data_IF_461089059240
#
_entry.id   IF_461089059240
#
_cell.length_a   1.000
_cell.length_b   1.000
_cell.length_c   1.000
_cell.angle_alpha   90.00
_cell.angle_beta   90.00
_cell.angle_gamma   90.00
#
_symmetry.space_group_name_H-M   'P 1'
#
loop_
_entity.id
_entity.type
_entity.pdbx_description
1 polymer ?
#
# COMPACT_ATOMS: atom_id res chain seq x y z
N UNK A 1 59.56 -3.13 -27.20
CA UNK A 1 58.39 -4.24 -26.80
C UNK A 1 57.34 -3.72 -27.52
N UNK A 2 56.65 -4.58 -28.08
CA UNK A 2 55.71 -4.39 -29.07
C UNK A 2 54.01 -4.44 -28.23
N UNK A 3 53.94 -5.50 -27.48
CA UNK A 3 53.12 -5.33 -26.40
C UNK A 3 52.69 -4.80 -25.39
N UNK A 4 51.43 -4.66 -24.66
CA UNK A 4 51.69 -3.35 -23.63
C UNK A 4 51.55 -4.73 -22.13
N UNK A 5 51.76 -4.06 -20.66
CA UNK A 5 51.93 -4.76 -19.93
C UNK A 5 50.54 -5.41 -19.71
N UNK A 6 49.35 -4.46 -19.77
CA UNK A 6 47.96 -5.20 -19.85
C UNK A 6 47.64 -6.44 -20.40
N UNK A 7 48.35 -6.62 -21.62
CA UNK A 7 48.15 -7.35 -22.57
C UNK A 7 48.68 -8.56 -22.69
N UNK A 8 50.17 -8.43 -21.87
CA UNK A 8 50.78 -9.55 -21.17
C UNK A 8 50.04 -10.71 -20.03
N UNK A 9 49.22 -9.69 -19.01
CA UNK A 9 48.77 -9.79 -18.16
C UNK A 9 47.04 -10.55 -18.18
N UNK A 10 46.85 -9.79 -19.56
CA UNK A 10 45.44 -10.67 -19.96
C UNK A 10 44.98 -11.72 -20.75
N UNK A 11 46.20 -11.90 -21.73
CA UNK A 11 46.36 -13.41 -22.48
C UNK A 11 48.17 -13.34 -22.18
N UNK A 12 48.45 -14.35 -21.47
CA UNK A 12 49.89 -14.85 -21.40
C UNK A 12 49.64 -15.62 -22.59
N UNK A 13 49.14 -16.57 -23.11
CA UNK A 13 49.08 -17.75 -23.68
C UNK A 13 49.87 -17.57 -25.25
N UNK A 14 49.21 -16.48 -25.53
CA UNK A 14 49.42 -15.47 -26.75
C UNK A 14 50.56 -14.64 -26.78
N UNK A 15 51.12 -13.91 -25.79
CA UNK A 15 52.58 -13.74 -25.40
C UNK A 15 53.63 -15.00 -25.10
N UNK A 16 52.99 -15.90 -24.29
CA UNK A 16 54.21 -16.88 -24.62
C UNK A 16 54.50 -18.24 -26.16
N UNK A 17 52.99 -17.91 -26.88
CA UNK A 17 53.57 -18.10 -28.28
C UNK A 17 54.42 -17.64 -29.38
N UNK A 18 54.25 -15.96 -28.79
CA UNK A 18 54.52 -14.45 -29.98
C UNK A 18 56.43 -14.58 -29.83
N UNK A 19 56.83 -15.05 -28.12
CA UNK A 19 58.00 -15.21 -28.16
C UNK A 19 58.46 -16.16 -28.36
N UNK A 20 57.92 -17.44 -28.74
CA UNK A 20 58.36 -18.86 -29.10
C UNK A 20 58.45 -18.50 -30.19
N UNK A 21 57.56 -17.85 -31.20
CA UNK A 21 58.24 -17.73 -32.79
C UNK A 21 58.90 -16.97 -32.95
N UNK A 22 59.34 -16.26 -32.23
CA UNK A 22 60.42 -15.13 -32.85
C UNK A 22 61.72 -15.71 -32.11
N UNK A 23 62.10 -16.48 -30.98
CA UNK A 23 63.05 -17.03 -30.25
C UNK A 23 63.57 -18.41 -31.03
N UNK A 24 62.29 -19.33 -31.65
CA UNK A 24 62.89 -20.62 -32.13
C UNK A 24 64.01 -20.69 -33.13
N UNK A 25 64.19 -19.83 -34.50
CA UNK A 25 64.74 -19.44 -35.69
C UNK A 25 66.12 -19.25 -34.82
N UNK A 26 66.40 -18.65 -33.95
CA UNK A 26 68.07 -18.43 -33.29
C UNK A 26 68.51 -19.18 -32.06
N UNK A 27 67.55 -20.22 -31.48
CA UNK A 27 67.99 -20.92 -30.78
C UNK A 27 68.59 -22.56 -31.64
N UNK A 28 67.59 -22.58 -32.93
CA UNK A 28 67.69 -23.43 -33.49
C UNK A 28 68.86 -23.31 -34.54
N UNK A 29 68.98 -22.72 -34.50
CA UNK A 29 71.02 -22.35 -35.15
C UNK A 29 71.93 -22.68 -34.43
N UNK A 30 71.61 -22.82 -32.80
CA UNK A 30 72.55 -23.50 -31.89
C UNK A 30 71.94 -24.75 -31.85
N UNK A 31 71.65 -25.47 -32.59
CA UNK A 31 71.09 -26.36 -32.40
C UNK A 31 70.39 -27.54 -31.01
N UNK A 32 69.26 -26.43 -30.60
CA UNK A 32 69.09 -26.61 -29.48
C UNK A 32 67.54 -26.27 -30.01
N UNK A 33 66.21 -27.27 -29.76
CA UNK A 33 64.79 -27.26 -29.48
C UNK A 33 64.48 -26.53 -28.36
N UNK A 34 63.22 -25.48 -28.10
CA UNK A 34 62.44 -25.30 -27.09
C UNK A 34 61.01 -25.64 -27.32
N UNK A 35 61.31 -27.40 -26.31
CA UNK A 35 60.09 -28.12 -26.43
C UNK A 35 58.46 -27.45 -25.51
N UNK A 36 59.08 -26.62 -24.49
CA UNK A 36 57.76 -25.92 -23.60
C UNK A 36 57.95 -24.17 -23.22
N UNK A 37 57.42 -23.46 -23.44
CA UNK A 37 57.89 -22.30 -22.86
C UNK A 37 56.38 -21.94 -22.04
N UNK A 38 56.59 -21.63 -20.67
CA UNK A 38 55.58 -21.06 -19.68
C UNK A 38 56.00 -20.17 -18.75
N UNK A 39 55.30 -19.13 -18.96
CA UNK A 39 54.93 -17.85 -17.72
C UNK A 39 55.24 -18.20 -16.48
N UNK A 40 55.73 -18.12 -15.63
CA UNK A 40 56.04 -18.79 -14.08
C UNK A 40 55.06 -17.76 -13.37
N UNK A 41 56.07 -16.53 -13.45
CA UNK A 41 55.45 -15.04 -12.48
C UNK A 41 55.95 -13.72 -13.10
N UNK A 42 54.96 -12.85 -13.41
CA UNK A 42 55.04 -11.64 -13.62
C UNK A 42 55.02 -10.28 -12.64
N UNK A 43 56.06 -10.19 -12.25
CA UNK A 43 56.10 -8.90 -11.24
C UNK A 43 56.71 -8.00 -11.62
N UNK A 44 55.73 -6.95 -10.88
CA UNK A 44 55.44 -5.16 -11.30
C UNK A 44 56.50 -4.62 -10.42
N UNK A 45 57.67 -3.54 -10.58
CA UNK A 45 57.98 -2.77 -9.32
C UNK A 45 57.23 -1.26 -9.23
N UNK A 46 56.47 -0.96 -9.84
CA UNK A 46 55.63 0.18 -9.83
C UNK A 46 54.29 0.01 -9.13
N UNK A 47 54.04 -1.20 -8.71
CA UNK A 47 52.60 -1.63 -8.19
C UNK A 47 51.33 -1.22 -9.17
N UNK A 48 51.76 -0.89 -10.23
CA UNK A 48 50.91 -0.56 -11.78
C UNK A 48 49.21 -1.77 -11.72
N UNK A 49 50.14 -2.57 -11.49
CA UNK A 49 48.90 -4.25 -12.24
C UNK A 49 47.92 -3.79 -11.02
N UNK A 50 48.65 -3.64 -9.45
CA UNK A 50 47.77 -3.96 -8.21
C UNK A 50 46.87 -2.56 -8.33
N UNK A 51 47.12 -1.72 -8.48
CA UNK A 51 46.39 -0.29 -8.59
C UNK A 51 44.90 -0.72 -9.64
N UNK A 52 45.60 -0.89 -11.32
CA UNK A 52 44.34 -1.71 -12.06
C UNK A 52 43.41 -2.89 -11.64
N UNK A 53 43.64 -3.37 -10.81
CA UNK A 53 42.87 -4.43 -9.91
C UNK A 53 41.84 -3.58 -9.03
N UNK A 54 42.75 -2.68 -8.12
CA UNK A 54 41.59 -1.88 -7.05
C UNK A 54 40.78 -0.92 -7.63
N UNK A 55 41.33 -0.62 -9.09
CA UNK A 55 40.19 0.64 -9.63
C UNK A 55 38.71 -0.69 -10.68
N UNK A 56 39.29 -1.72 -11.03
CA UNK A 56 37.92 -2.84 -11.65
C UNK A 56 37.49 -3.08 -9.81
N UNK A 57 37.85 -3.41 -9.30
CA UNK A 57 37.16 -3.59 -8.16
C UNK A 57 36.26 -2.90 -7.55
N UNK A 58 36.71 -1.74 -7.07
CA UNK A 58 35.59 -0.06 -7.07
C UNK A 58 34.77 -0.24 -7.96
N UNK A 59 34.97 0.16 -9.14
CA UNK A 59 34.02 0.08 -9.89
C UNK A 59 32.45 -1.18 -10.23
N UNK A 60 33.21 -2.37 -10.24
CA UNK A 60 32.25 -3.43 -9.91
C UNK A 60 31.46 -3.24 -8.72
N UNK A 61 32.20 -2.86 -7.71
CA UNK A 61 31.51 -2.57 -6.53
C UNK A 61 30.54 -1.63 -6.47
N UNK A 62 30.42 0.22 -6.84
CA UNK A 62 30.05 0.95 -7.37
C UNK A 62 28.76 1.05 -8.00
N UNK A 63 28.67 -0.69 -9.24
CA UNK A 63 28.07 -0.55 -10.01
C UNK A 63 26.61 -1.83 -9.31
N UNK A 64 27.25 -2.40 -8.61
CA UNK A 64 26.27 -3.40 -7.61
C UNK A 64 25.85 -2.65 -6.67
N UNK A 65 26.16 -1.84 -5.78
CA UNK A 65 25.90 -0.73 -4.81
C UNK A 65 24.39 0.04 -5.87
N UNK A 66 24.96 0.66 -6.63
CA UNK A 66 23.55 1.17 -7.53
C UNK A 66 22.78 0.80 -8.42
N UNK A 67 22.79 -0.52 -8.59
CA UNK A 67 22.12 -1.53 -9.12
C UNK A 67 21.13 -2.18 -7.63
N UNK A 68 21.35 -2.28 -6.12
CA UNK A 68 20.96 -2.24 -5.18
C UNK A 68 20.37 -1.53 -4.64
N UNK A 69 20.71 0.17 -5.09
CA UNK A 69 19.79 1.47 -4.80
C UNK A 69 18.73 1.69 -5.82
N UNK A 70 18.87 1.65 -7.10
CA UNK A 70 17.53 1.26 -7.85
C UNK A 70 16.67 0.48 -7.67
N UNK A 71 17.17 -0.70 -7.46
CA UNK A 71 16.00 -1.97 -6.67
C UNK A 71 15.35 -1.52 -5.85
N UNK A 72 15.54 -1.19 -4.69
CA UNK A 72 15.16 -0.60 -3.91
C UNK A 72 14.32 0.36 -4.14
N UNK A 73 14.76 1.70 -4.93
CA UNK A 73 13.79 2.51 -5.31
C UNK A 73 12.78 2.35 -5.87
N UNK A 74 12.59 1.63 -6.76
CA UNK A 74 11.42 0.53 -7.64
C UNK A 74 10.63 -0.06 -6.84
N UNK A 75 10.95 -1.24 -6.03
CA UNK A 75 10.40 -1.69 -4.36
C UNK A 75 9.95 0.03 -3.73
N UNK A 76 10.40 0.37 -3.18
CA UNK A 76 9.68 1.58 -2.83
C UNK A 76 8.40 2.15 -3.34
N UNK A 77 8.60 2.60 -4.51
CA UNK A 77 7.68 3.34 -5.36
C UNK A 77 6.35 2.23 -5.95
N UNK A 78 6.74 0.61 -5.89
CA UNK A 78 5.80 -0.02 -5.96
C UNK A 78 4.87 0.15 -4.90
N UNK A 79 5.64 -0.17 -3.74
CA UNK A 79 5.00 -0.20 -2.48
C UNK A 79 4.38 1.01 -2.24
N UNK A 80 4.88 2.59 -2.37
CA UNK A 80 3.60 3.36 -1.77
C UNK A 80 2.53 3.39 -2.78
N UNK A 81 2.76 2.91 -4.04
CA UNK A 81 1.73 2.79 -5.47
C UNK A 81 0.59 1.90 -4.77
N UNK A 82 1.08 0.59 -4.49
CA UNK A 82 -0.11 -0.50 -3.48
C UNK A 82 -0.90 0.22 -2.41
N UNK A 83 -0.04 0.71 -1.85
CA UNK A 83 -0.58 1.36 -0.22
C UNK A 83 -1.23 2.29 -0.85
N UNK A 84 -1.12 3.06 -2.01
CA UNK A 84 -2.12 4.78 -2.05
C UNK A 84 -3.41 4.19 -2.39
N UNK A 85 -2.98 2.80 -3.73
CA UNK A 85 -4.64 2.48 -4.06
C UNK A 85 -5.49 1.35 -2.77
N UNK A 86 -4.73 0.86 -2.03
CA UNK A 86 -5.29 0.12 -1.07
C UNK A 86 -5.96 1.24 -0.40
N UNK A 87 -5.53 2.50 -0.18
CA UNK A 87 -5.84 3.51 1.19
C UNK A 87 -6.82 3.98 0.40
N UNK A 88 -7.06 4.39 -1.16
CA UNK A 88 -8.34 5.11 -1.71
C UNK A 88 -9.67 3.87 -1.93
N UNK A 89 -9.28 2.74 -2.00
CA UNK A 89 -10.19 1.71 -1.85
C UNK A 89 -10.84 1.75 -0.56
N UNK A 90 -10.22 1.97 0.64
CA UNK A 90 -10.46 1.71 2.09
C UNK A 90 -11.39 2.82 1.98
N UNK A 91 -10.71 4.17 1.59
CA UNK A 91 -11.37 5.32 2.04
C UNK A 91 -13.02 6.06 1.37
N UNK A 92 -12.94 5.06 0.35
CA UNK A 92 -14.13 4.85 -0.43
C UNK A 92 -15.01 3.88 -0.29
N UNK A 93 -14.86 3.19 0.31
CA UNK A 93 -15.62 1.80 1.20
C UNK A 93 -16.42 2.51 2.16
N UNK A 94 -15.13 2.90 2.61
CA UNK A 94 -15.67 4.00 4.31
C UNK A 94 -16.87 4.82 3.87
N UNK A 95 -16.41 5.67 3.27
CA UNK A 95 -17.56 6.87 2.57
C UNK A 95 -18.77 6.22 2.37
N UNK A 96 -18.95 4.96 1.56
CA UNK A 96 -20.26 4.36 1.18
C UNK A 96 -20.46 3.56 2.25
N UNK A 97 -20.11 3.07 3.30
CA UNK A 97 -20.19 2.82 4.35
C UNK A 97 -21.09 3.78 5.45
N UNK A 98 -20.01 4.61 5.81
CA UNK A 98 -20.82 5.93 6.64
C UNK A 98 -22.07 6.64 5.65
N UNK A 99 -22.14 6.87 4.73
CA UNK A 99 -22.96 7.20 3.47
C UNK A 99 -24.53 6.19 4.03
N UNK A 100 -24.50 4.92 3.74
CA UNK A 100 -25.55 3.75 4.25
C UNK A 100 -25.81 3.78 5.50
N UNK A 101 -24.94 4.40 6.51
CA UNK A 101 -25.23 4.67 8.06
C UNK A 101 -26.29 5.51 7.89
N UNK A 102 -25.79 6.53 7.63
CA UNK A 102 -26.83 8.01 7.66
C UNK A 102 -27.92 7.77 6.97
N UNK A 103 -28.00 7.34 6.14
CA UNK A 103 -29.52 7.13 5.24
C UNK A 103 -30.30 6.36 6.24
N UNK A 104 -29.76 4.72 6.87
CA UNK A 104 -30.29 4.51 7.43
C UNK A 104 -30.91 5.35 8.43
N UNK A 105 -30.15 6.16 9.35
CA UNK A 105 -30.57 6.96 10.53
C UNK A 105 -31.49 7.82 10.32
N UNK A 106 -31.20 8.32 8.96
CA UNK A 106 -32.48 9.08 8.42
C UNK A 106 -33.78 8.86 8.08
N UNK A 107 -33.39 7.54 7.58
CA UNK A 107 -34.39 6.59 7.60
C UNK A 107 -35.87 6.42 8.44
N UNK A 108 -34.60 5.86 9.38
CA UNK A 108 -35.11 5.56 11.00
C UNK A 108 -35.39 6.54 12.13
N UNK A 109 -35.53 7.86 11.77
CA UNK A 109 -35.69 8.89 12.57
C UNK A 109 -36.89 9.46 12.08
N UNK A 110 -37.14 9.41 10.70
CA UNK A 110 -38.75 9.39 9.86
C UNK A 110 -39.30 8.45 10.49
N UNK A 111 -39.30 7.35 10.09
CA UNK A 111 -40.50 6.30 10.91
C UNK A 111 -40.72 6.75 12.39
N UNK A 112 -40.09 6.69 12.97
CA UNK A 112 -40.12 7.26 14.55
C UNK A 112 -40.67 8.53 14.62
N UNK A 113 -40.67 9.47 13.88
CA UNK A 113 -41.39 10.77 14.24
C UNK A 113 -42.93 10.20 13.56
N UNK A 114 -43.16 9.74 12.58
CA UNK A 114 -44.52 9.18 11.84
C UNK A 114 -45.10 8.40 13.15
N UNK A 115 -44.71 7.55 13.90
CA UNK A 115 -45.30 6.59 14.91
C UNK A 115 -45.18 7.49 15.94
N UNK A 116 -43.99 8.55 16.47
CA UNK A 116 -44.85 9.37 17.50
C UNK A 116 -45.80 10.00 16.99
N UNK A 117 -46.04 10.55 16.24
CA UNK A 117 -47.08 11.52 15.58
C UNK A 117 -48.57 10.56 15.82
N UNK A 118 -48.40 9.61 15.03
CA UNK A 118 -49.91 8.83 15.20
C UNK A 118 -49.55 8.66 16.06
N UNK A 119 -49.27 8.23 17.28
CA UNK A 119 -49.14 7.92 18.76
C UNK A 119 -49.84 9.25 19.40
N UNK A 120 -49.24 9.72 19.06
CA UNK A 120 -50.18 11.33 19.83
C UNK A 120 -51.80 11.83 19.38
N UNK A 121 -51.56 11.31 17.99
CA UNK A 121 -53.10 11.64 17.51
C UNK A 121 -53.80 10.87 18.13
N UNK A 122 -53.29 9.63 18.57
CA UNK A 122 -54.18 8.48 18.77
C UNK A 122 -54.50 8.95 20.54
N UNK A 123 -53.73 9.53 21.29
CA UNK A 123 -53.93 9.67 22.76
C UNK A 123 -54.60 11.04 22.52
N UNK A 124 -54.44 12.18 21.86
CA UNK A 124 -55.01 13.33 21.60
C UNK A 124 -56.62 12.93 21.32
N UNK A 125 -56.95 11.92 19.99
CA UNK A 125 -58.36 11.65 19.57
C UNK A 125 -58.70 10.78 21.35
N UNK A 126 -58.15 9.48 22.06
CA UNK A 126 -58.78 8.95 23.36
C UNK A 126 -59.19 10.00 24.33
N UNK A 127 -58.19 11.18 24.45
CA UNK A 127 -58.96 12.02 25.53
C UNK A 127 -59.80 12.97 24.95
N UNK A 128 -59.70 13.16 23.67
CA UNK A 128 -61.45 14.17 23.39
C UNK A 128 -61.94 13.10 22.97
N UNK A 129 -62.41 11.97 23.04
CA UNK A 129 -63.29 11.00 23.28
C UNK A 129 -63.69 11.02 25.09
N UNK A 130 -62.81 10.50 25.96
CA UNK A 130 -63.18 10.53 27.49
C UNK A 130 -63.38 12.00 27.63
N UNK A 131 -63.72 13.01 27.25
CA UNK A 131 -63.61 14.26 27.58
C UNK A 131 -65.09 14.16 26.94
N UNK A 132 -65.79 14.32 25.75
CA UNK A 132 -67.03 13.76 25.34
C UNK A 132 -67.86 12.87 25.99
N UNK A 133 -67.35 11.82 27.08
CA UNK A 133 -68.07 10.84 27.15
C UNK A 133 -68.57 11.14 28.56
N UNK A 134 -67.31 12.22 29.55
CA UNK A 134 -67.82 12.84 30.97
C UNK A 134 -68.84 14.13 30.77
N UNK A 135 -68.76 14.76 29.62
CA UNK A 135 -69.77 16.03 29.19
C UNK A 135 -71.09 15.20 28.88
N UNK A 136 -71.00 14.21 28.42
CA UNK A 136 -72.52 13.26 28.18
C UNK A 136 -72.85 12.90 29.29
N UNK A 137 -72.09 12.03 30.62
CA UNK A 137 -72.83 11.53 31.80
C UNK A 137 -72.89 12.93 32.37
N UNK A 138 -72.01 14.32 32.78
CA UNK A 138 -72.47 15.19 33.52
C UNK A 138 -73.86 15.94 33.01
N UNK A 139 -74.03 15.76 31.93
CA UNK A 139 -75.62 16.58 31.35
C UNK A 139 -76.55 15.31 31.38
N UNK A 140 -76.18 14.02 31.48
CA UNK A 140 -77.44 13.09 32.23
C UNK A 140 -77.62 13.31 33.77
N UNK A 141 -76.24 13.27 34.55
CA UNK A 141 -76.14 13.62 35.99
C UNK A 141 -77.11 15.36 36.36
N UNK A 142 -77.21 16.35 35.59
CA UNK A 142 -77.87 17.52 36.04
C UNK A 142 -79.40 17.21 35.31
N UNK A 143 -79.66 16.33 34.44
CA UNK A 143 -81.07 15.97 34.26
C UNK A 143 -82.07 15.18 35.01
N UNK A 144 -81.08 14.28 36.21
CA UNK A 144 -81.71 13.69 36.97
C UNK A 144 -81.99 14.42 38.39
N UNK A 145 -80.58 15.27 38.50
CA UNK A 145 -80.97 16.18 39.71
C UNK A 145 -82.23 17.35 39.45
N UNK A 146 -82.44 17.68 38.13
CA UNK A 146 -83.69 18.72 37.91
C UNK A 146 -85.35 17.42 38.05
N UNK A 147 -85.04 16.95 37.64
CA UNK A 147 -86.30 15.89 37.59
C UNK A 147 -86.42 15.77 39.29
N UNK A 148 -85.18 15.24 40.31
CA UNK A 148 -85.62 15.50 41.85
C UNK A 148 -86.17 16.39 42.15
N UNK A 149 -85.13 17.67 41.34
CA UNK A 149 -85.66 18.85 42.58
C UNK A 149 -87.54 19.30 41.88
N UNK A 150 -87.78 18.92 40.94
CA UNK A 150 -88.55 18.81 40.33
C UNK A 150 -89.93 18.13 41.14
N UNK A 151 -89.67 16.87 41.20
CA UNK A 151 -90.36 16.01 42.24
C UNK A 151 -90.68 16.17 43.98
N UNK A 152 -89.58 17.28 44.15
CA UNK A 152 -89.65 17.54 45.27
C UNK A 152 -90.36 19.21 45.60
N UNK A 153 -90.75 19.48 44.53
CA UNK A 153 -91.83 20.89 44.88
C UNK A 153 -93.30 20.61 44.18
N UNK A 154 -93.48 19.22 43.99
CA UNK A 154 -94.90 18.79 43.78
C UNK A 154 -95.33 18.09 44.34
N UNK A 155 -94.97 17.70 45.61
CA UNK A 155 -95.90 17.20 47.44
C UNK A 155 -95.95 18.95 48.21
#
# INVERSE_FOLDING_TARGET
GTLTVEEVYRDRDQFAALVREVAAPDVGRMGIEILSFTIKDVYDNVQYLASLGKSQTAMVKRDADAGVAEANRDAGIREAECQKAAMDVKYSTDTKIEDNSRMFKLQKANFDQEINTAKAEAQLAYELQAAKIRQKIRNEEIQIDVVERRKQIEV
#
